data_IF_221662670667
#
_entry.id   IF_221662670667
#
_cell.length_a   1.000
_cell.length_b   1.000
_cell.length_c   1.000
_cell.angle_alpha   90.00
_cell.angle_beta   90.00
_cell.angle_gamma   90.00
#
_symmetry.space_group_name_H-M   'P 1'
#
loop_
_entity.id
_entity.type
_entity.pdbx_description
1 polymer ?
#
# COMPACT_ATOMS: atom_id res chain seq x y z
N UNK A 1 31.77 -4.98 -16.84
CA UNK A 1 31.79 -3.59 -16.12
C UNK A 1 31.19 -4.09 -14.70
N UNK A 2 30.44 -4.99 -14.45
CA UNK A 2 30.32 -4.26 -12.97
C UNK A 2 31.18 -5.34 -12.19
N UNK A 3 31.77 -6.16 -12.80
CA UNK A 3 32.91 -6.82 -12.00
C UNK A 3 34.25 -5.65 -12.07
N UNK A 4 33.80 -5.17 -12.54
CA UNK A 4 35.08 -3.95 -12.31
C UNK A 4 34.52 -3.26 -11.61
N UNK A 5 33.58 -2.36 -11.64
CA UNK A 5 33.12 -1.58 -10.22
C UNK A 5 33.12 -2.31 -9.29
N UNK A 6 32.99 -3.67 -9.11
CA UNK A 6 32.94 -4.71 -7.89
C UNK A 6 34.22 -4.29 -7.01
N UNK A 7 35.46 -5.00 -7.89
CA UNK A 7 36.53 -4.75 -7.48
C UNK A 7 37.64 -3.32 -7.50
N UNK A 8 37.10 -2.86 -8.02
CA UNK A 8 37.16 -0.78 -7.59
C UNK A 8 36.05 -0.37 -6.08
N UNK A 9 35.51 -1.22 -5.99
CA UNK A 9 34.67 -0.48 -4.77
C UNK A 9 35.53 -1.86 -3.56
N UNK A 10 35.88 -2.46 -3.44
CA UNK A 10 36.23 -3.72 -2.59
C UNK A 10 37.73 -3.02 -2.25
N UNK A 11 38.36 -2.43 -3.53
CA UNK A 11 40.08 -2.02 -3.24
C UNK A 11 40.13 -0.73 -2.85
N UNK A 12 38.73 0.04 -2.48
CA UNK A 12 38.77 1.17 -1.46
C UNK A 12 39.05 2.36 -2.99
N UNK A 13 38.42 1.96 -4.51
CA UNK A 13 39.21 2.88 -4.79
C UNK A 13 40.30 2.66 -6.14
N UNK A 14 40.76 2.08 -5.87
CA UNK A 14 41.86 1.38 -6.72
C UNK A 14 41.83 -0.16 -7.44
N UNK A 15 41.67 0.71 -9.27
CA UNK A 15 41.59 0.03 -10.13
C UNK A 15 42.64 -0.09 -11.10
N UNK A 16 43.23 -1.38 -11.78
CA UNK A 16 44.59 -1.06 -12.89
C UNK A 16 45.48 -0.51 -12.57
N UNK A 17 45.94 -0.36 -11.22
CA UNK A 17 46.96 0.90 -10.95
C UNK A 17 46.68 2.42 -10.60
N UNK A 18 45.35 2.84 -11.02
CA UNK A 18 44.92 3.90 -10.85
C UNK A 18 43.75 4.14 -9.65
N UNK A 19 43.64 5.79 -9.39
CA UNK A 19 42.79 5.31 -7.57
C UNK A 19 41.68 6.72 -8.45
N UNK A 20 40.79 6.38 -8.49
CA UNK A 20 39.21 6.86 -8.98
C UNK A 20 38.59 7.37 -7.55
N UNK A 21 39.11 7.40 -6.22
CA UNK A 21 38.29 7.89 -5.09
C UNK A 21 39.47 7.37 -4.08
N UNK A 22 39.38 8.37 -2.83
CA UNK A 22 39.84 8.12 -1.74
C UNK A 22 39.21 7.70 -0.86
N UNK A 23 40.66 6.85 -0.13
CA UNK A 23 40.41 6.06 0.98
C UNK A 23 39.04 6.43 1.64
N UNK A 24 38.59 7.48 2.10
CA UNK A 24 37.89 8.36 2.84
C UNK A 24 36.41 8.28 2.02
N UNK A 25 36.28 8.22 0.85
CA UNK A 25 34.96 7.95 0.13
C UNK A 25 34.86 6.39 0.13
N UNK A 26 35.92 5.83 0.12
CA UNK A 26 35.43 4.55 0.30
C UNK A 26 35.00 4.11 1.44
N UNK A 27 35.22 4.71 2.57
CA UNK A 27 34.95 4.52 4.16
C UNK A 27 33.59 4.74 3.91
N UNK A 28 33.08 6.17 3.53
CA UNK A 28 32.00 6.33 3.42
C UNK A 28 30.97 5.90 2.70
N UNK A 29 30.67 4.93 2.00
CA UNK A 29 30.55 3.85 1.09
C UNK A 29 30.21 3.16 2.26
N UNK A 30 30.51 2.33 3.00
CA UNK A 30 30.78 1.51 4.18
C UNK A 30 29.94 1.77 5.64
N UNK A 31 30.06 3.44 5.44
CA UNK A 31 29.34 4.38 7.00
C UNK A 31 27.97 4.15 6.31
N UNK A 32 26.92 3.91 7.62
CA UNK A 32 25.34 4.13 7.48
C UNK A 32 25.54 6.18 7.70
N UNK A 33 25.09 6.62 6.76
CA UNK A 33 24.80 7.75 7.17
C UNK A 33 23.12 8.31 7.83
N UNK A 34 22.03 7.25 7.50
CA UNK A 34 20.98 7.32 7.94
C UNK A 34 20.63 5.73 8.74
N UNK A 35 20.33 5.59 9.72
CA UNK A 35 19.71 4.67 10.53
C UNK A 35 18.82 4.69 11.30
N UNK A 36 17.39 4.34 11.30
CA UNK A 36 16.31 4.87 12.06
C UNK A 36 16.40 3.77 13.59
N UNK A 37 17.01 3.37 13.50
CA UNK A 37 17.11 2.22 14.82
C UNK A 37 17.88 1.49 14.61
N UNK A 38 19.17 1.03 16.02
CA UNK A 38 20.05 0.61 16.08
C UNK A 38 20.24 -0.70 15.13
N UNK A 39 19.34 -1.55 15.14
CA UNK A 39 18.80 -3.09 14.65
C UNK A 39 18.22 -2.54 13.15
N UNK A 40 17.90 -1.53 12.80
CA UNK A 40 17.27 -1.62 11.12
C UNK A 40 18.55 -1.12 10.22
N UNK A 41 17.83 -1.75 9.22
CA UNK A 41 18.86 -1.59 8.11
C UNK A 41 18.69 -0.06 7.56
N UNK A 42 20.28 0.23 7.24
CA UNK A 42 20.19 1.50 7.44
C UNK A 42 20.90 1.90 5.71
N UNK A 43 20.82 3.47 5.36
CA UNK A 43 21.70 3.74 4.24
C UNK A 43 23.09 4.18 4.52
N UNK A 44 23.68 3.98 3.63
CA UNK A 44 25.36 4.57 3.22
C UNK A 44 24.90 5.50 2.39
N UNK A 45 26.38 5.83 1.96
CA UNK A 45 26.62 6.91 1.04
C UNK A 45 26.11 6.31 -0.47
N UNK A 46 24.76 6.67 -1.06
CA UNK A 46 24.21 5.97 -2.13
C UNK A 46 24.04 4.38 -2.13
N UNK A 47 24.42 3.28 -0.93
CA UNK A 47 24.19 1.88 -0.89
C UNK A 47 23.34 1.38 0.11
N UNK A 48 22.64 0.66 -0.21
CA UNK A 48 21.91 0.35 1.34
C UNK A 48 23.03 -1.15 1.77
N UNK A 49 22.75 -0.70 3.03
CA UNK A 49 23.89 -1.37 4.14
C UNK A 49 22.45 -2.80 4.52
N UNK A 50 23.46 -3.98 4.21
CA UNK A 50 22.55 -4.97 3.79
C UNK A 50 23.06 -6.07 4.90
N UNK A 51 22.54 -6.79 5.64
CA UNK A 51 22.34 -7.85 6.58
C UNK A 51 22.35 -9.22 6.05
N UNK A 52 23.65 -9.98 6.02
CA UNK A 52 24.21 -10.67 5.40
C UNK A 52 24.03 -12.37 6.12
N UNK A 53 23.96 -13.60 5.75
CA UNK A 53 24.10 -14.69 6.42
C UNK A 53 25.48 -14.53 7.19
N UNK A 54 25.46 -15.40 8.41
CA UNK A 54 26.73 -15.72 9.33
C UNK A 54 26.70 -14.23 10.00
N UNK A 55 26.11 -13.44 10.34
CA UNK A 55 26.33 -12.46 11.11
C UNK A 55 26.88 -11.27 10.43
N UNK A 56 27.57 -11.47 9.27
CA UNK A 56 27.87 -10.70 8.23
C UNK A 56 27.07 -9.37 7.79
N UNK A 57 27.84 -8.27 7.15
CA UNK A 57 26.98 -7.12 6.59
C UNK A 57 27.68 -6.86 5.91
N UNK A 58 27.03 -6.41 4.62
CA UNK A 58 27.43 -6.01 3.00
C UNK A 58 27.36 -4.95 2.55
N UNK A 59 27.08 -4.19 1.69
CA UNK A 59 26.77 -3.00 0.78
C UNK A 59 26.71 -3.44 -0.46
N UNK A 60 25.11 -2.62 -0.97
CA UNK A 60 25.00 -2.56 -2.20
C UNK A 60 23.79 -1.87 -2.96
N UNK A 61 23.11 -2.00 -3.90
CA UNK A 61 21.87 -1.86 -4.33
C UNK A 61 21.20 -2.34 -4.93
N UNK A 62 20.15 -2.12 -5.18
CA UNK A 62 18.97 -3.11 -5.71
C UNK A 62 18.54 -1.98 -6.90
N UNK A 63 18.28 -2.54 -8.24
CA UNK A 63 18.13 -2.20 -9.12
C UNK A 63 16.42 -2.79 -10.13
N UNK A 64 15.41 -1.91 -10.16
CA UNK A 64 14.19 -2.81 -10.80
C UNK A 64 13.73 -1.36 -12.05
N UNK A 65 13.68 -1.78 -13.50
CA UNK A 65 12.87 -1.53 -14.01
C UNK A 65 11.64 -2.42 -14.36
N UNK A 66 10.67 -2.06 -15.77
CA UNK A 66 9.45 -3.34 -15.25
C UNK A 66 10.07 -4.48 -15.92
N UNK A 67 10.98 -4.98 -16.66
CA UNK A 67 11.25 -5.92 -17.05
C UNK A 67 13.01 -6.39 -16.93
N UNK A 68 13.54 -5.64 -16.08
CA UNK A 68 15.09 -5.48 -15.58
C UNK A 68 15.08 -5.92 -14.36
N UNK A 69 15.50 -6.31 -13.18
CA UNK A 69 15.61 -6.73 -12.01
C UNK A 69 17.27 -6.83 -12.01
N UNK A 70 17.60 -6.16 -10.80
CA UNK A 70 19.34 -5.95 -10.75
C UNK A 70 19.68 -6.40 -9.45
N UNK A 71 20.81 -6.50 -8.65
CA UNK A 71 21.20 -6.61 -7.22
C UNK A 71 22.57 -6.76 -7.62
N UNK A 72 23.05 -5.73 -6.84
CA UNK A 72 24.62 -5.68 -6.35
C UNK A 72 24.77 -5.83 -5.02
N UNK A 73 26.04 -7.02 -4.25
CA UNK A 73 26.00 -7.02 -3.31
C UNK A 73 27.83 -6.80 -3.44
N UNK A 74 28.40 -6.09 -2.40
CA UNK A 74 29.77 -6.10 -1.98
C UNK A 74 29.91 -7.00 -0.19
N UNK A 75 30.38 -7.96 -0.46
CA UNK A 75 30.96 -8.25 1.31
C UNK A 75 32.61 -8.13 1.57
N UNK A 76 32.91 -7.18 2.10
CA UNK A 76 34.49 -6.61 2.57
C UNK A 76 35.17 -7.39 2.68
N UNK A 77 34.96 -8.25 3.57
CA UNK A 77 35.13 -9.28 4.92
C UNK A 77 35.55 -10.34 4.03
N UNK A 78 35.13 -10.62 2.70
CA UNK A 78 35.11 -12.17 1.92
C UNK A 78 36.19 -11.73 0.82
N UNK A 79 35.87 -10.39 0.65
CA UNK A 79 36.66 -10.01 -0.52
C UNK A 79 35.70 -10.16 -2.06
N UNK A 80 34.42 -10.24 -1.49
CA UNK A 80 33.67 -10.85 -2.46
C UNK A 80 32.50 -9.60 -3.23
N UNK A 81 32.43 -9.54 -4.32
CA UNK A 81 31.19 -9.30 -5.35
C UNK A 81 30.45 -9.57 -5.82
N UNK A 82 29.17 -9.49 -5.54
CA UNK A 82 28.24 -10.48 -6.31
C UNK A 82 27.03 -9.48 -6.99
N UNK A 83 26.78 -10.09 -8.39
CA UNK A 83 26.17 -8.90 -9.46
C UNK A 83 24.93 -10.27 -9.77
N UNK A 84 24.00 -9.94 -10.04
CA UNK A 84 23.01 -10.08 -10.82
C UNK A 84 21.84 -9.40 -11.35
N UNK A 85 21.79 -9.99 -12.66
CA UNK A 85 20.90 -9.22 -13.45
C UNK A 85 19.81 -10.33 -14.10
N UNK A 86 18.51 -9.80 -13.93
CA UNK A 86 17.45 -10.49 -15.32
C UNK A 86 16.53 -10.06 -15.73
N UNK A 87 15.97 -10.19 -17.23
CA UNK A 87 15.77 -8.89 -18.14
C UNK A 87 13.81 -9.82 -18.29
N UNK A 88 13.33 -10.39 -16.86
CA UNK A 88 11.78 -10.81 -17.54
C UNK A 88 11.38 -10.16 -16.01
N UNK A 89 9.99 -9.68 -16.34
CA UNK A 89 8.90 -9.21 -15.25
C UNK A 89 8.92 -10.26 -14.10
N UNK A 90 9.27 -11.14 -14.82
CA UNK A 90 8.97 -12.18 -13.04
C UNK A 90 10.35 -12.91 -12.69
N UNK A 91 11.07 -12.10 -12.98
CA UNK A 91 12.45 -12.42 -12.57
C UNK A 91 13.30 -12.15 -11.24
N UNK A 92 11.88 -10.93 -10.72
CA UNK A 92 12.67 -10.60 -9.05
C UNK A 92 13.23 -11.30 -8.04
N UNK A 93 12.70 -12.25 -8.16
CA UNK A 93 12.87 -13.28 -7.05
C UNK A 93 14.65 -13.68 -6.95
N UNK A 94 15.07 -13.96 -8.35
CA UNK A 94 16.35 -14.89 -8.28
C UNK A 94 17.55 -13.58 -8.03
N UNK A 95 17.41 -12.35 -8.47
CA UNK A 95 18.23 -11.24 -7.87
C UNK A 95 18.29 -11.04 -6.16
N UNK A 96 17.23 -11.24 -5.58
CA UNK A 96 16.67 -11.15 -4.41
C UNK A 96 17.50 -12.25 -3.37
N UNK A 97 17.49 -13.16 -3.61
CA UNK A 97 17.91 -14.24 -3.26
C UNK A 97 19.09 -14.91 -3.56
N UNK A 98 19.95 -14.77 -4.44
CA UNK A 98 21.01 -15.71 -4.88
C UNK A 98 22.15 -14.72 -4.15
N UNK A 99 22.33 -13.56 -3.69
CA UNK A 99 23.40 -13.61 -3.12
C UNK A 99 23.67 -13.90 -1.83
N UNK A 100 22.29 -13.99 -0.51
CA UNK A 100 22.28 -14.50 0.43
C UNK A 100 22.51 -16.42 0.60
N UNK A 101 21.76 -17.04 -0.70
CA UNK A 101 22.01 -18.68 -1.15
C UNK A 101 23.69 -18.35 -1.22
N UNK A 102 24.31 -18.06 -1.96
CA UNK A 102 25.83 -18.39 -2.47
C UNK A 102 26.04 -18.13 -0.89
N UNK A 103 26.14 -17.22 -0.03
CA UNK A 103 26.67 -16.75 1.32
C UNK A 103 26.06 -17.64 2.57
N UNK A 104 25.11 -18.84 2.07
CA UNK A 104 24.96 -19.61 2.82
C UNK A 104 25.27 -20.81 2.41
N UNK A 105 25.52 -21.14 1.06
CA UNK A 105 26.32 -22.07 0.62
C UNK A 105 27.50 -22.79 1.19
N UNK A 106 28.13 -21.55 0.65
CA UNK A 106 30.01 -21.36 0.84
C UNK A 106 30.09 -21.14 2.40
N UNK A 107 29.90 -20.06 2.69
CA UNK A 107 30.55 -18.91 3.46
C UNK A 107 29.86 -19.13 5.04
N UNK A 108 28.67 -19.06 5.02
CA UNK A 108 27.86 -19.35 6.91
C UNK A 108 26.45 -19.81 6.62
N UNK A 109 26.60 -21.66 6.28
CA UNK A 109 25.19 -22.26 6.67
C UNK A 109 24.46 -21.64 7.39
N UNK A 110 23.24 -21.92 6.44
CA UNK A 110 21.99 -21.42 7.85
C UNK A 110 21.80 -22.84 8.64
N UNK A 111 21.40 -22.40 9.88
CA UNK A 111 21.07 -23.18 10.86
C UNK A 111 19.91 -24.58 10.50
N UNK A 112 20.16 -25.69 10.97
CA UNK A 112 19.24 -26.60 10.82
C UNK A 112 17.85 -26.41 10.95
N UNK A 113 17.75 -25.91 12.48
CA UNK A 113 16.67 -25.40 12.89
C UNK A 113 16.24 -24.05 13.39
N UNK A 114 15.55 -23.23 12.71
CA UNK A 114 15.36 -21.92 13.00
C UNK A 114 14.76 -21.78 14.53
N UNK A 115 15.15 -20.43 15.03
CA UNK A 115 15.29 -19.94 16.24
C UNK A 115 13.60 -20.28 16.54
N UNK A 116 13.48 -20.39 17.71
CA UNK A 116 11.84 -20.51 18.57
C UNK A 116 11.40 -18.75 18.56
N UNK A 117 10.48 -18.02 18.43
CA UNK A 117 10.41 -16.92 18.58
C UNK A 117 10.21 -16.54 20.53
N UNK A 118 10.60 -15.68 20.65
CA UNK A 118 10.97 -14.99 22.29
C UNK A 118 9.53 -14.58 23.02
N UNK A 119 8.42 -14.15 21.54
CA UNK A 119 7.34 -13.65 22.23
C UNK A 119 6.27 -14.54 22.23
N UNK A 120 5.32 -14.70 23.07
CA UNK A 120 4.08 -15.42 23.02
C UNK A 120 3.11 -14.61 21.89
N UNK A 121 1.51 -15.47 21.40
CA UNK A 121 0.72 -14.91 20.63
C UNK A 121 0.55 -13.59 21.14
N UNK A 122 -0.39 -13.32 22.40
CA UNK A 122 -0.47 -12.30 22.54
C UNK A 122 0.29 -10.76 22.73
N UNK A 123 1.52 -11.34 23.05
CA UNK A 123 2.40 -10.40 22.97
C UNK A 123 2.66 -10.00 21.26
N UNK A 124 2.83 -10.62 20.44
CA UNK A 124 3.46 -10.80 18.87
C UNK A 124 1.84 -9.79 18.66
N UNK A 125 0.77 -9.80 18.98
CA UNK A 125 -0.66 -9.66 18.19
C UNK A 125 -0.43 -7.74 18.72
N UNK A 126 -0.05 -7.07 20.09
CA UNK A 126 0.54 -5.53 19.30
C UNK A 126 1.08 -5.56 18.94
N UNK A 127 1.79 -5.70 18.03
CA UNK A 127 2.05 -5.44 16.06
C UNK A 127 1.23 -6.09 14.75
N UNK A 128 0.19 -6.23 15.59
CA UNK A 128 -0.85 -6.22 14.06
C UNK A 128 -1.72 -5.78 13.68
N UNK A 129 -1.45 -5.75 12.50
CA UNK A 129 -2.16 -4.72 11.60
C UNK A 129 -1.57 -4.49 9.81
N UNK A 130 -2.22 -3.41 9.36
CA UNK A 130 -2.03 -3.42 7.93
C UNK A 130 -1.22 -1.65 8.33
N UNK A 131 -0.07 -1.82 7.60
CA UNK A 131 0.96 -0.44 7.65
C UNK A 131 1.46 -0.15 5.98
N UNK A 132 1.28 0.95 5.71
CA UNK A 132 1.42 1.59 4.48
C UNK A 132 2.49 2.61 4.14
N UNK A 133 3.38 1.94 3.23
CA UNK A 133 4.73 2.46 2.67
C UNK A 133 4.67 3.97 2.48
N UNK A 134 5.98 4.26 2.99
CA UNK A 134 6.20 6.16 2.79
C UNK A 134 6.80 6.05 1.23
N UNK A 135 7.12 5.59 0.92
CA UNK A 135 7.76 5.43 -0.39
C UNK A 135 6.47 5.35 -1.28
N UNK A 136 5.86 6.71 -1.29
CA UNK A 136 4.47 7.00 -2.09
C UNK A 136 3.95 8.22 -2.86
N UNK A 137 3.49 8.63 -3.32
CA UNK A 137 2.38 9.85 -3.44
C UNK A 137 1.52 9.91 -2.25
N UNK A 138 1.63 10.71 -2.02
CA UNK A 138 0.58 10.94 -0.80
C UNK A 138 -1.01 11.92 -0.73
N UNK A 139 -1.11 12.34 -2.17
CA UNK A 139 -2.30 12.79 -2.76
C UNK A 139 -2.47 12.50 -4.11
N UNK A 140 -3.49 13.34 -4.73
CA UNK A 140 -4.22 12.41 -5.58
C UNK A 140 -4.79 11.00 -6.55
N UNK A 141 -4.35 10.96 -7.87
CA UNK A 141 -5.24 9.36 -8.25
C UNK A 141 -3.75 8.59 -7.79
N UNK A 142 -2.73 8.59 -7.75
CA UNK A 142 -1.36 8.17 -7.96
C UNK A 142 -1.42 7.61 -6.18
N UNK A 143 -1.40 8.60 -5.50
CA UNK A 143 -1.82 8.57 -3.80
C UNK A 143 -3.01 7.35 -3.56
N UNK A 144 -4.18 7.19 -4.25
CA UNK A 144 -5.56 6.66 -4.27
C UNK A 144 -4.92 5.13 -4.74
N UNK A 145 -3.74 5.19 -5.72
CA UNK A 145 -3.82 4.03 -6.08
C UNK A 145 -2.73 2.99 -5.11
N UNK A 146 -1.87 3.99 -5.00
CA UNK A 146 -0.34 3.67 -4.25
C UNK A 146 -1.29 3.03 -2.47
N UNK A 147 -2.29 3.73 -2.22
CA UNK A 147 -2.53 3.49 -0.71
C UNK A 147 -3.59 1.75 -0.96
N UNK A 148 -3.74 1.43 -2.06
CA UNK A 148 -4.40 0.17 -1.90
C UNK A 148 -3.31 -0.63 -2.32
N UNK A 149 -2.25 -0.49 -3.11
CA UNK A 149 -0.98 -2.07 -3.50
C UNK A 149 0.04 -1.43 -2.41
N UNK A 150 0.15 -0.49 -1.97
CA UNK A 150 1.72 -0.16 -0.94
C UNK A 150 1.65 -0.68 0.22
N UNK A 151 0.65 -1.57 0.25
CA UNK A 151 0.24 -1.49 2.12
C UNK A 151 0.96 -3.37 2.77
N UNK A 152 1.38 -3.49 3.81
CA UNK A 152 1.97 -4.44 3.97
C UNK A 152 1.01 -4.84 5.29
N UNK A 153 0.73 -6.48 5.50
CA UNK A 153 0.08 -6.84 6.31
C UNK A 153 1.02 -7.75 7.53
N UNK A 154 0.57 -7.34 8.96
CA UNK A 154 1.22 -7.83 9.98
C UNK A 154 0.26 -8.91 10.62
N UNK A 155 0.88 -10.08 10.62
CA UNK A 155 -0.54 -10.89 11.36
C UNK A 155 0.69 -12.00 12.58
N UNK A 156 -0.21 -12.13 14.13
CA UNK A 156 0.87 -12.41 14.77
C UNK A 156 0.69 -14.00 14.10
N UNK A 157 1.02 -14.96 14.41
CA UNK A 157 1.21 -16.47 14.58
C UNK A 157 0.88 -17.31 15.69
N UNK A 158 0.16 -18.69 16.00
CA UNK A 158 0.11 -18.69 17.69
C UNK A 158 1.45 -19.23 17.88
N UNK A 159 2.40 -19.46 17.44
CA UNK A 159 3.95 -19.42 17.83
C UNK A 159 4.32 -18.51 18.47
N UNK A 160 3.90 -16.96 18.06
CA UNK A 160 4.36 -15.85 18.82
C UNK A 160 5.59 -15.22 17.74
N UNK A 161 5.20 -15.89 16.34
CA UNK A 161 5.91 -15.15 15.30
C UNK A 161 4.79 -13.83 14.56
N UNK A 162 5.76 -13.16 13.66
CA UNK A 162 4.81 -12.28 13.20
C UNK A 162 4.93 -12.72 11.34
N UNK A 163 4.10 -13.02 10.32
CA UNK A 163 3.72 -13.51 9.38
C UNK A 163 3.60 -12.15 8.40
N UNK A 164 4.42 -11.28 7.55
CA UNK A 164 4.44 -10.18 7.26
C UNK A 164 4.32 -10.18 5.19
N UNK A 165 3.10 -9.81 5.01
CA UNK A 165 2.36 -9.96 3.24
C UNK A 165 3.12 -8.43 3.16
N UNK A 166 3.83 -8.11 2.26
CA UNK A 166 3.53 -7.21 1.51
C UNK A 166 4.54 -7.56 -0.18
N UNK A 167 3.71 -6.48 -1.13
CA UNK A 167 3.84 -7.37 -2.80
C UNK A 167 3.90 -8.61 -3.09
N UNK A 168 2.57 -9.00 -2.09
CA UNK A 168 2.51 -10.43 -2.47
C UNK A 168 3.46 -11.53 -2.08
N UNK A 169 3.98 -11.52 -1.37
CA UNK A 169 5.39 -12.30 -0.31
C UNK A 169 4.82 -11.96 0.78
N UNK A 170 5.15 -13.63 1.47
CA UNK A 170 4.67 -13.33 2.61
C UNK A 170 6.37 -14.04 3.52
N UNK A 171 6.81 -13.54 4.35
CA UNK A 171 7.83 -13.73 5.34
C UNK A 171 7.58 -14.03 6.57
N UNK A 172 8.06 -15.13 7.49
CA UNK A 172 7.63 -14.82 8.42
C UNK A 172 9.10 -14.28 9.53
N UNK A 173 8.71 -14.21 10.54
CA UNK A 173 9.70 -13.25 11.71
C UNK A 173 9.45 -14.05 12.83
N UNK A 174 10.70 -14.26 14.04
CA UNK A 174 10.21 -14.23 15.20
C UNK A 174 10.92 -13.41 16.44
N UNK A 175 10.22 -12.78 17.28
CA UNK A 175 10.48 -11.77 17.82
C UNK A 175 11.80 -11.95 18.98
N UNK A 176 12.58 -10.75 19.25
CA UNK A 176 13.98 -11.25 20.08
C UNK A 176 13.41 -10.48 21.19
N UNK A 177 14.43 -11.01 22.38
CA UNK A 177 14.48 -10.52 23.41
C UNK A 177 14.30 -8.98 23.70
N UNK A 178 15.08 -8.24 22.49
CA UNK A 178 14.69 -6.44 22.33
C UNK A 178 13.45 -6.44 21.95
N UNK A 179 12.62 -5.78 22.19
CA UNK A 179 11.01 -5.69 22.17
C UNK A 179 11.05 -4.46 20.98
N UNK A 180 10.24 -4.94 20.01
CA UNK A 180 9.94 -4.43 18.60
C UNK A 180 11.47 -4.97 17.21
N UNK A 181 12.21 -5.97 18.08
CA UNK A 181 13.34 -6.38 16.94
C UNK A 181 12.80 -7.50 16.60
N UNK A 182 12.91 -7.77 15.51
CA UNK A 182 11.91 -9.13 15.11
C UNK A 182 13.19 -9.98 13.39
N UNK A 183 14.03 -11.42 13.87
CA UNK A 183 14.67 -11.82 12.59
C UNK A 183 14.16 -12.50 11.88
N UNK A 184 14.42 -12.66 10.56
CA UNK A 184 13.71 -13.73 9.73
C UNK A 184 13.88 -14.94 10.14
N UNK A 185 12.85 -15.90 10.25
CA UNK A 185 13.03 -17.26 10.09
C UNK A 185 13.78 -18.15 8.97
N UNK A 186 14.04 -17.71 7.99
CA UNK A 186 14.67 -18.35 6.91
C UNK A 186 15.75 -17.07 5.73
N UNK A 187 16.49 -16.13 6.77
CA UNK A 187 17.65 -15.65 6.60
C UNK A 187 17.76 -14.61 7.29
N UNK A 188 18.80 -13.30 7.36
CA UNK A 188 19.54 -12.30 7.36
C UNK A 188 18.56 -11.23 7.92
N UNK A 189 17.43 -11.32 7.67
CA UNK A 189 16.97 -10.17 7.49
C UNK A 189 16.16 -9.50 8.85
N UNK A 190 16.37 -8.32 9.04
CA UNK A 190 16.15 -7.71 10.70
C UNK A 190 14.89 -6.91 10.35
N UNK A 191 13.61 -6.79 11.15
CA UNK A 191 12.77 -6.09 10.88
C UNK A 191 12.52 -5.11 12.30
N UNK A 192 12.21 -3.98 12.26
CA UNK A 192 12.45 -3.21 13.47
C UNK A 192 11.20 -2.47 13.49
N UNK A 193 10.11 -2.75 14.47
CA UNK A 193 8.94 -1.56 14.86
C UNK A 193 9.60 -0.32 16.19
N UNK A 194 9.11 0.82 15.69
CA UNK A 194 9.20 1.80 16.37
C UNK A 194 7.72 1.43 17.24
N UNK A 195 8.59 1.45 19.07
CA UNK A 195 7.64 0.61 19.89
C UNK A 195 7.24 2.16 21.03
N UNK A 196 7.15 3.34 20.35
CA UNK A 196 7.09 4.52 20.96
C UNK A 196 5.19 4.70 21.28
N UNK A 197 4.90 3.67 22.32
CA UNK A 197 3.39 3.69 22.29
C UNK A 197 3.13 2.31 22.74
N UNK A 198 1.41 2.28 23.09
CA UNK A 198 0.63 1.19 23.59
C UNK A 198 0.57 -0.15 22.02
N UNK A 199 1.36 0.40 21.15
CA UNK A 199 1.15 -0.08 19.46
C UNK A 199 1.88 0.48 19.16
N UNK A 200 2.86 -0.33 18.25
CA UNK A 200 3.80 0.58 16.88
C UNK A 200 3.34 1.16 15.94
N UNK A 201 3.70 2.37 15.96
CA UNK A 201 3.10 3.49 14.51
C UNK A 201 3.31 3.41 13.30
N UNK A 202 4.97 2.36 13.85
CA UNK A 202 5.75 2.27 12.07
C UNK A 202 6.19 1.01 12.35
N UNK A 203 6.65 0.78 11.40
CA UNK A 203 8.44 -0.17 11.22
C UNK A 203 9.00 0.39 9.76
N UNK A 204 10.40 -0.21 10.37
CA UNK A 204 11.36 0.13 9.44
C UNK A 204 10.92 -1.18 8.38
N UNK A 205 11.44 -1.26 7.11
CA UNK A 205 11.63 -2.32 6.02
C UNK A 205 12.98 -3.34 6.15
N UNK A 206 13.13 -4.48 6.12
CA UNK A 206 13.92 -5.08 6.61
C UNK A 206 15.31 -4.59 5.51
N UNK A 207 15.05 -4.58 4.44
CA UNK A 207 16.13 -4.31 3.62
C UNK A 207 16.37 -2.19 3.49
N UNK A 208 15.71 -1.71 4.29
CA UNK A 208 16.06 -0.07 4.46
C UNK A 208 15.16 0.97 3.74
N UNK A 209 14.52 0.08 2.76
CA UNK A 209 14.12 1.15 1.57
C UNK A 209 12.94 1.83 1.15
N UNK A 210 11.92 1.31 2.94
CA UNK A 210 11.10 2.44 3.22
C UNK A 210 10.57 2.38 4.61
N UNK A 211 9.80 3.45 5.26
CA UNK A 211 8.97 2.85 6.68
C UNK A 211 7.95 2.83 5.65
N UNK A 212 6.99 1.99 7.14
CA UNK A 212 5.71 1.35 6.83
C UNK A 212 5.02 2.40 8.21
N UNK A 213 3.85 2.91 7.91
CA UNK A 213 3.40 3.63 8.88
C UNK A 213 2.00 3.07 8.97
N UNK A 214 1.65 2.68 10.47
CA UNK A 214 -0.17 1.82 10.64
C UNK A 214 -1.27 2.45 10.20
N UNK A 215 -1.88 1.82 9.31
CA UNK A 215 -2.85 2.65 9.03
C UNK A 215 -4.01 2.53 9.71
N UNK A 216 -4.72 3.85 9.80
CA UNK A 216 -5.69 4.18 10.66
C UNK A 216 -7.17 3.61 10.66
N UNK A 217 -8.12 3.65 11.22
CA UNK A 217 -9.75 3.09 10.69
C UNK A 217 -10.53 3.73 9.75
N UNK A 218 -10.20 5.11 9.22
CA UNK A 218 -10.90 5.41 8.27
C UNK A 218 -9.79 5.57 6.96
N UNK A 219 -8.86 5.29 7.05
CA UNK A 219 -8.14 4.94 5.62
C UNK A 219 -7.66 3.58 5.55
N UNK A 220 -8.74 2.36 5.87
CA UNK A 220 -8.46 1.22 6.04
C UNK A 220 -9.02 0.56 5.11
N UNK A 221 -9.07 -0.06 4.16
CA UNK A 221 -8.96 -1.05 2.55
C UNK A 221 -10.27 -1.56 3.19
N UNK A 222 -10.44 -2.06 4.40
CA UNK A 222 -11.57 -3.46 4.39
C UNK A 222 -12.66 -1.75 4.61
N UNK A 223 -12.85 -0.80 5.53
CA UNK A 223 -13.89 0.14 5.59
C UNK A 223 -14.24 0.63 4.19
N UNK A 224 -13.08 0.88 3.22
CA UNK A 224 -13.38 1.39 1.89
C UNK A 224 -13.89 0.57 0.97
N UNK A 225 -13.91 -0.74 0.76
CA UNK A 225 -14.65 -2.34 0.49
C UNK A 225 -15.82 -2.39 0.87
N UNK A 226 -15.86 -2.25 1.75
CA UNK A 226 -17.51 -2.46 2.94
C UNK A 226 -18.64 -1.44 2.03
N UNK A 227 -17.87 0.15 2.50
CA UNK A 227 -18.76 1.26 2.03
C UNK A 227 -18.78 1.24 1.12
N UNK A 228 -17.96 0.58 -0.02
CA UNK A 228 -18.19 0.85 -1.78
C UNK A 228 -19.38 -0.54 -1.99
N UNK A 229 -19.48 -1.49 -1.51
CA UNK A 229 -20.11 -2.81 -1.49
C UNK A 229 -21.79 -2.53 -1.19
N UNK A 230 -21.69 -1.62 0.08
CA UNK A 230 -23.17 -1.37 0.06
C UNK A 230 -24.01 -0.06 -0.42
N UNK A 231 -23.16 0.79 -0.57
CA UNK A 231 -23.22 2.10 -1.77
C UNK A 231 -23.81 1.33 -2.76
N UNK A 232 -22.87 0.52 -3.57
CA UNK A 232 -23.49 0.07 -5.12
C UNK A 232 -24.40 -0.75 -5.07
N UNK A 233 -25.03 -1.81 -3.54
CA UNK A 233 -26.38 -2.41 -3.55
C UNK A 233 -27.61 -1.38 -3.06
N UNK A 234 -26.82 -0.13 -2.83
CA UNK A 234 -28.15 0.83 -2.28
C UNK A 234 -28.40 1.91 -3.48
N UNK A 235 -27.27 1.81 -4.81
CA UNK A 235 -27.36 2.96 -5.98
C UNK A 235 -28.37 1.82 -6.61
N UNK A 236 -27.88 0.57 -6.95
CA UNK A 236 -28.65 -0.59 -8.20
C UNK A 236 -30.50 -0.78 -7.23
N UNK A 237 -30.40 -0.36 -5.81
CA UNK A 237 -32.20 -0.59 -5.38
C UNK A 237 -32.74 0.86 -5.54
N UNK A 238 -31.71 2.27 -5.66
CA UNK A 238 -32.51 3.29 -6.03
C UNK A 238 -32.73 3.44 -7.51
N UNK A 239 -32.06 2.40 -8.46
CA UNK A 239 -32.62 3.09 -9.71
C UNK A 239 -33.39 1.81 -9.39
N UNK A 240 -33.39 0.22 -9.34
CA UNK A 240 -34.62 -0.55 -9.77
C UNK A 240 -36.07 0.46 -9.22
N UNK A 241 -35.94 1.00 -7.90
CA UNK A 241 -37.01 1.62 -7.23
C UNK A 241 -37.63 2.53 -8.38
N UNK A 242 -36.65 3.67 -8.86
CA UNK A 242 -37.05 4.82 -9.88
C UNK A 242 -37.65 3.80 -11.04
N UNK A 243 -37.54 2.37 -11.39
CA UNK A 243 -37.64 2.06 -12.82
C UNK A 243 -39.27 1.40 -12.84
N UNK A 244 -39.00 0.83 -11.57
CA UNK A 244 -40.57 -0.43 -11.31
C UNK A 244 -41.33 0.23 -10.41
N UNK A 245 -41.29 1.65 -10.09
CA UNK A 245 -42.26 2.59 -9.12
C UNK A 245 -43.65 2.72 -10.05
N UNK A 246 -44.49 2.06 -9.18
CA UNK A 246 -46.08 2.14 -9.93
C UNK A 246 -45.98 3.94 -10.06
N UNK A 247 -45.97 4.86 -11.03
CA UNK A 247 -46.11 6.40 -10.74
C UNK A 247 -47.47 6.88 -10.29
N UNK A 248 -48.57 5.88 -10.98
CA UNK A 248 -49.95 6.85 -10.07
C UNK A 248 -50.42 6.41 -9.20
N UNK A 249 -49.57 5.70 -8.32
CA UNK A 249 -49.74 5.49 -6.14
C UNK A 249 -48.63 6.50 -5.71
N UNK A 250 -47.28 7.13 -6.72
CA UNK A 250 -46.13 8.08 -5.92
C UNK A 250 -46.54 9.26 -5.47
N UNK A 251 -47.17 9.61 -4.67
CA UNK A 251 -47.82 10.85 -3.81
C UNK A 251 -46.32 11.36 -3.56
N UNK A 252 -46.00 12.47 -4.05
CA UNK A 252 -44.73 13.20 -3.52
C UNK A 252 -45.12 15.08 -3.68
N UNK A 253 -43.97 15.83 -3.18
CA UNK A 253 -44.11 16.90 -2.97
C UNK A 253 -42.90 17.57 -4.22
N UNK A 254 -43.00 18.58 -5.02
CA UNK A 254 -42.19 18.74 -5.79
C UNK A 254 -40.20 19.44 -5.57
N UNK A 255 -40.10 19.39 -4.58
CA UNK A 255 -38.73 19.06 -3.91
C UNK A 255 -38.48 17.50 -3.50
N UNK A 256 -39.39 16.34 -3.20
CA UNK A 256 -39.52 15.40 -2.99
C UNK A 256 -39.00 14.50 -4.04
N UNK A 257 -39.66 14.99 -5.48
CA UNK A 257 -39.72 14.86 -6.43
C UNK A 257 -37.94 14.89 -7.07
N UNK A 258 -37.77 16.26 -6.67
CA UNK A 258 -36.20 16.61 -7.18
C UNK A 258 -35.36 16.45 -6.64
N UNK A 259 -35.41 16.04 -5.52
CA UNK A 259 -34.72 15.54 -4.10
C UNK A 259 -34.31 13.63 -5.00
N UNK A 260 -35.39 13.02 -5.46
CA UNK A 260 -35.19 11.96 -5.95
C UNK A 260 -34.92 11.52 -7.02
N UNK A 261 -34.81 12.47 -8.20
CA UNK A 261 -33.74 12.53 -9.44
C UNK A 261 -32.71 13.22 -9.26
N UNK A 262 -31.90 13.54 -7.82
CA UNK A 262 -30.88 13.59 -7.40
C UNK A 262 -29.91 12.75 -7.33
N UNK A 263 -31.04 11.75 -6.37
CA UNK A 263 -30.41 10.09 -5.72
C UNK A 263 -30.55 9.40 -6.70
N UNK A 264 -30.99 9.35 -7.86
CA UNK A 264 -30.83 8.32 -8.84
C UNK A 264 -29.97 8.86 -9.38
N UNK A 265 -29.59 10.10 -10.13
CA UNK A 265 -28.44 10.58 -10.61
C UNK A 265 -26.89 10.52 -10.25
N UNK A 266 -27.46 10.41 -9.09
CA UNK A 266 -25.88 10.16 -8.34
C UNK A 266 -25.76 8.31 -8.74
N UNK A 267 -26.70 7.72 -7.54
CA UNK A 267 -26.73 6.54 -8.24
C UNK A 267 -25.79 5.95 -9.50
N UNK A 268 -26.66 6.20 -10.27
CA UNK A 268 -25.91 5.86 -12.02
C UNK A 268 -24.87 6.94 -12.16
N UNK A 269 -24.03 7.74 -11.53
CA UNK A 269 -22.79 8.43 -11.67
C UNK A 269 -21.57 7.45 -10.86
N UNK A 270 -22.44 6.85 -9.60
CA UNK A 270 -21.39 6.33 -8.79
C UNK A 270 -21.47 4.67 -9.33
N UNK A 271 -22.37 4.47 -10.14
CA UNK A 271 -21.88 2.89 -10.41
C UNK A 271 -21.22 3.08 -12.03
N UNK A 272 -21.19 4.22 -12.62
CA UNK A 272 -20.47 4.85 -13.81
C UNK A 272 -18.77 4.41 -13.25
N UNK A 273 -18.53 5.27 -11.90
CA UNK A 273 -17.32 5.45 -11.56
C UNK A 273 -16.55 4.15 -11.19
N UNK A 274 -17.43 3.38 -10.61
CA UNK A 274 -17.19 1.98 -10.33
C UNK A 274 -17.03 1.02 -11.14
N UNK A 275 -17.61 1.21 -12.44
CA UNK A 275 -17.50 0.45 -13.52
C UNK A 275 -15.92 0.95 -14.11
N UNK A 276 -15.69 2.37 -14.11
CA UNK A 276 -14.67 2.64 -15.14
C UNK A 276 -13.18 2.22 -14.09
N UNK A 277 -13.53 2.40 -12.70
CA UNK A 277 -12.30 1.72 -11.75
C UNK A 277 -12.13 0.10 -11.71
N UNK A 278 -13.28 -0.46 -12.25
CA UNK A 278 -13.55 -2.10 -12.54
C UNK A 278 -12.76 -2.05 -13.50
N UNK A 279 -12.96 -1.49 -14.87
CA UNK A 279 -12.14 -1.61 -16.39
C UNK A 279 -10.53 -0.93 -16.03
N UNK A 280 -10.07 0.27 -14.91
CA UNK A 280 -8.95 0.66 -14.61
C UNK A 280 -8.40 -0.85 -14.00
N UNK A 281 -8.88 -1.15 -12.88
CA UNK A 281 -8.26 -2.48 -12.12
C UNK A 281 -8.17 -3.68 -12.74
N UNK A 282 -8.65 -3.98 -13.98
CA UNK A 282 -8.59 -5.05 -14.96
C UNK A 282 -7.36 -4.76 -15.99
N UNK A 283 -7.47 -3.80 -16.52
CA UNK A 283 -6.08 -3.48 -17.53
C UNK A 283 -4.81 -3.37 -16.42
N UNK A 284 -5.06 -3.00 -15.34
CA UNK A 284 -3.70 -1.98 -14.11
C UNK A 284 -2.93 -4.11 -14.11
N UNK A 285 -3.36 -5.04 -14.28
CA UNK A 285 -2.89 -6.27 -13.81
C UNK A 285 -1.62 -6.01 -14.75
N UNK A 286 -1.70 -5.62 -16.12
CA UNK A 286 -0.53 -5.49 -16.85
C UNK A 286 0.20 -4.43 -16.14
N UNK A 287 1.53 -4.42 -15.72
CA UNK A 287 2.12 -3.08 -15.04
C UNK A 287 2.52 -2.30 -16.13
N UNK A 288 2.85 -2.69 -17.95
CA UNK A 288 3.19 -1.78 -18.96
C UNK A 288 2.11 -1.07 -18.78
N UNK A 289 0.91 -1.17 -19.34
CA UNK A 289 -0.75 -0.79 -19.16
C UNK A 289 -0.15 0.58 -18.36
N UNK A 290 -0.13 0.22 -16.81
CA UNK A 290 -0.23 1.09 -16.37
C UNK A 290 1.03 2.14 -16.36
N UNK A 291 2.19 1.93 -16.31
CA UNK A 291 3.77 2.91 -16.51
C UNK A 291 3.72 3.52 -17.94
N UNK A 292 2.85 2.99 -19.06
CA UNK A 292 3.16 3.88 -19.73
C UNK A 292 1.36 4.48 -20.10
N UNK A 293 0.55 4.42 -19.26
CA UNK A 293 -1.03 4.52 -20.11
C UNK A 293 -1.31 5.64 -18.70
N UNK A 294 -0.50 6.08 -17.50
CA UNK A 294 -0.84 7.01 -16.26
C UNK A 294 -0.95 8.05 -16.96
N UNK A 295 -1.88 8.46 -16.40
CA UNK A 295 -3.32 8.06 -16.15
C UNK A 295 -4.12 7.70 -16.53
N UNK A 296 -5.06 6.68 -16.70
CA UNK A 296 -5.94 5.81 -17.41
C UNK A 296 -7.27 7.34 -17.64
N UNK A 297 -7.19 7.14 -19.01
CA UNK A 297 -8.62 7.59 -19.39
C UNK A 297 -10.02 6.99 -18.46
N UNK A 298 -9.82 5.76 -18.04
CA UNK A 298 -11.10 5.20 -17.28
C UNK A 298 -10.55 5.42 -15.55
N UNK A 299 -9.60 5.82 -15.16
CA UNK A 299 -9.68 6.17 -14.08
C UNK A 299 -9.72 8.20 -13.72
N UNK A 300 -9.53 8.38 -15.20
CA UNK A 300 -9.90 9.98 -14.91
C UNK A 300 -11.76 9.90 -15.05
N UNK A 301 -12.23 9.03 -16.15
CA UNK A 301 -13.55 9.31 -16.49
C UNK A 301 -14.21 8.38 -14.92
N UNK A 302 -13.70 7.48 -14.04
CA UNK A 302 -14.43 7.67 -13.08
C UNK A 302 -14.17 8.25 -11.62
N UNK A 303 -12.93 8.60 -11.87
CA UNK A 303 -12.56 10.00 -10.44
C UNK A 303 -13.69 11.05 -10.72
N UNK A 304 -13.88 11.72 -12.01
CA UNK A 304 -14.80 12.82 -12.59
C UNK A 304 -16.17 12.41 -12.41
N UNK A 305 -16.75 11.51 -11.99
CA UNK A 305 -17.94 11.02 -12.18
C UNK A 305 -17.91 10.99 -10.51
N UNK A 306 -16.91 10.18 -9.69
CA UNK A 306 -17.39 10.32 -8.10
C UNK A 306 -17.44 11.81 -7.99
N UNK A 307 -16.55 12.63 -8.49
CA UNK A 307 -16.41 13.90 -8.17
C UNK A 307 -17.70 15.10 -8.27
N UNK A 308 -18.42 14.54 -9.51
CA UNK A 308 -19.95 14.98 -9.71
C UNK A 308 -20.69 14.34 -9.08
N UNK A 309 -20.72 12.96 -8.62
CA UNK A 309 -21.72 12.55 -7.68
C UNK A 309 -21.33 13.03 -6.22
N UNK A 310 -20.33 13.31 -5.75
CA UNK A 310 -20.10 13.89 -4.06
C UNK A 310 -20.55 15.37 -4.44
N UNK A 311 -20.63 16.03 -5.23
CA UNK A 311 -21.15 17.31 -5.48
C UNK A 311 -22.89 17.86 -5.29
N UNK A 312 -23.11 16.51 -5.93
CA UNK A 312 -24.63 16.04 -5.78
C UNK A 312 -25.32 16.05 -4.37
N UNK A 313 -24.22 14.86 -3.73
CA UNK A 313 -24.32 14.27 -2.52
C UNK A 313 -24.42 16.07 -1.35
N UNK A 314 -23.60 16.74 -1.37
CA UNK A 314 -23.90 17.90 -0.68
C UNK A 314 -25.29 18.18 -0.86
N UNK A 315 -26.08 18.84 -2.01
CA UNK A 315 -26.70 19.23 -2.59
C UNK A 315 -27.81 18.51 -2.07
N UNK A 316 -28.10 17.46 -2.20
CA UNK A 316 -29.28 15.96 -1.59
C UNK A 316 -29.17 15.86 0.27
N UNK A 317 -27.87 15.99 0.80
CA UNK A 317 -28.03 16.27 2.28
C UNK A 317 -28.76 17.68 2.65
N UNK A 318 -28.35 18.66 1.63
CA UNK A 318 -28.79 19.95 2.16
C UNK A 318 -30.61 19.92 1.70
N UNK A 319 -30.95 19.35 1.24
CA UNK A 319 -32.94 19.07 1.37
C UNK A 319 -33.23 18.07 2.10
N UNK A 320 -32.44 17.11 2.82
CA UNK A 320 -33.07 16.39 3.70
C UNK A 320 -34.07 17.00 4.69
N UNK A 321 -33.84 18.29 5.52
CA UNK A 321 -34.79 18.88 6.46
C UNK A 321 -36.26 19.31 5.25
N UNK A 322 -36.34 19.39 4.50
CA UNK A 322 -37.13 19.75 3.51
C UNK A 322 -38.08 18.13 2.35
N UNK A 323 -36.91 17.27 2.81
CA UNK A 323 -37.64 16.03 2.15
C UNK A 323 -38.92 15.64 3.39
N UNK A 324 -38.37 15.31 4.56
CA UNK A 324 -38.85 15.39 5.95
C UNK A 324 -40.10 15.77 6.20
N UNK A 325 -40.23 17.44 5.21
CA UNK A 325 -41.51 18.03 5.44
C UNK A 325 -42.33 17.59 4.59
N UNK A 326 -43.34 17.23 5.37
CA UNK A 326 -44.52 16.42 3.98
C UNK A 326 -45.32 17.35 3.33
N UNK A 327 -46.05 17.05 2.39
CA UNK A 327 -46.75 18.10 1.97
C UNK A 327 -48.48 18.76 2.39
N UNK A 328 -49.38 19.09 2.02
CA UNK A 328 -50.53 19.43 2.58
C UNK A 328 -51.43 18.55 2.08
N UNK A 329 -51.98 18.18 2.93
CA UNK A 329 -53.16 17.00 2.66
C UNK A 329 -52.89 15.65 1.80
N UNK A 330 -51.82 14.96 2.08
CA UNK A 330 -51.25 13.77 2.01
C UNK A 330 -50.28 13.29 0.49
N UNK A 331 -50.20 14.69 -0.23
CA UNK A 331 -48.93 14.52 -0.98
C UNK A 331 -47.57 14.28 0.14
N UNK A 332 -46.73 13.43 0.25
CA UNK A 332 -45.32 13.06 0.78
C UNK A 332 -45.23 12.05 0.71
N UNK A 333 -43.76 11.47 0.48
CA UNK A 333 -43.62 10.21 0.38
C UNK A 333 -43.58 9.39 2.00
N UNK A 334 -44.03 8.48 1.95
CA UNK A 334 -44.20 7.48 3.03
C UNK A 334 -42.40 7.40 3.94
N UNK A 335 -42.94 7.31 5.45
CA UNK A 335 -41.93 7.01 6.55
C UNK A 335 -40.43 6.31 5.80
N UNK A 336 -41.00 5.19 5.46
CA UNK A 336 -40.01 4.19 5.11
C UNK A 336 -38.83 4.47 3.89
N UNK A 337 -40.01 5.30 2.85
CA UNK A 337 -39.39 6.08 1.95
C UNK A 337 -38.01 7.31 2.19
N UNK A 338 -38.61 8.02 3.41
CA UNK A 338 -38.07 8.98 3.69
C UNK A 338 -36.88 8.26 4.80
N UNK A 339 -36.83 7.43 5.28
CA UNK A 339 -35.65 6.47 6.02
C UNK A 339 -34.73 6.18 4.80
N UNK A 340 -35.31 5.36 3.86
CA UNK A 340 -34.49 4.64 3.07
C UNK A 340 -33.83 5.88 2.11
N UNK A 341 -34.27 7.11 1.52
CA UNK A 341 -33.38 8.10 1.24
C UNK A 341 -32.37 8.63 2.05
N UNK A 342 -33.04 8.77 3.08
CA UNK A 342 -31.94 9.32 4.32
C UNK A 342 -30.68 8.65 4.62
N UNK A 343 -30.60 7.21 4.69
CA UNK A 343 -29.69 6.58 4.50
C UNK A 343 -28.76 5.92 3.40
N UNK A 344 -29.24 6.65 2.09
CA UNK A 344 -28.53 6.02 1.24
C UNK A 344 -28.18 7.44 0.94
N UNK A 345 -28.55 8.66 1.10
CA UNK A 345 -28.05 9.93 1.11
C UNK A 345 -26.77 10.24 1.99
N UNK A 346 -26.83 9.69 3.34
CA UNK A 346 -25.30 9.69 4.54
C UNK A 346 -24.64 8.61 4.27
N UNK A 347 -24.98 7.29 3.26
CA UNK A 347 -23.72 6.49 2.78
C UNK A 347 -23.17 6.87 1.75
N UNK A 348 -23.90 7.50 1.06
CA UNK A 348 -22.83 8.45 -0.17
C UNK A 348 -22.37 9.68 -0.02
N UNK A 349 -22.58 10.18 0.97
CA UNK A 349 -22.05 11.16 1.64
C UNK A 349 -20.67 10.59 2.18
N UNK A 350 -20.46 9.51 3.43
CA UNK A 350 -19.40 8.83 3.69
C UNK A 350 -18.39 8.34 2.97
N UNK A 351 -18.93 7.75 1.81
CA UNK A 351 -18.66 7.07 0.69
C UNK A 351 -17.49 8.44 0.18
N UNK A 352 -18.13 9.37 -0.10
CA UNK A 352 -17.40 10.57 -1.01
C UNK A 352 -16.34 11.14 -0.04
N UNK A 353 -16.56 10.75 1.80
CA UNK A 353 -15.61 11.69 2.37
C UNK A 353 -14.60 10.68 2.12
N UNK A 354 -14.28 9.60 2.69
CA UNK A 354 -13.71 8.14 2.45
C UNK A 354 -12.63 8.55 1.04
N UNK A 355 -13.30 8.32 -0.33
CA UNK A 355 -12.79 8.95 -1.27
C UNK A 355 -12.05 9.71 -1.64
N UNK A 356 -12.55 10.87 -0.84
CA UNK A 356 -11.65 12.16 -0.42
C UNK A 356 -10.24 12.19 0.30
N UNK A 357 -10.49 11.72 1.25
CA UNK A 357 -9.17 11.27 2.32
C UNK A 357 -8.24 10.22 1.31
N UNK A 358 -8.58 9.45 0.39
CA UNK A 358 -8.06 8.25 0.19
C UNK A 358 -7.30 9.01 -1.50
N UNK A 359 -8.03 10.18 -2.12
CA UNK A 359 -7.40 11.38 -3.12
C UNK A 359 -8.02 10.76 -4.12
N UNK A 360 -8.90 10.14 -4.40
CA UNK A 360 -9.89 9.19 -5.42
C UNK A 360 -11.00 10.27 -5.75
N UNK A 361 -11.07 11.44 -5.34
CA UNK A 361 -11.60 12.84 -5.72
C UNK A 361 -11.23 13.76 -6.75
N UNK A 362 -9.86 14.04 -6.75
CA UNK A 362 -8.64 14.61 -7.45
C UNK A 362 -8.34 14.10 -9.22
N UNK A 363 -9.70 14.05 -10.18
CA UNK A 363 -9.00 13.45 -11.24
C UNK A 363 -7.54 14.42 -11.62
N UNK A 364 -7.56 15.88 -11.53
CA UNK A 364 -6.19 16.56 -12.02
C UNK A 364 -5.24 16.59 -11.27
N UNK A 365 -5.07 16.02 -10.26
CA UNK A 365 -3.53 15.95 -9.26
C UNK A 365 -3.11 14.54 -9.51
N UNK A 366 -2.36 14.11 -10.67
CA UNK A 366 -2.07 12.98 -11.02
C UNK A 366 -0.60 13.30 -10.62
#
# INVERSE_FOLDING_TARGET
>A
DMARYMTLLLNSGGIDGRTIFSPKTAQAFRTPMYRPSPDAAGWNAGFQDMPLPGGRRGFGHQGATLYFHSNLVIVPELGLGIFVSVNTDSGAHLPATLPSTILEHFYAPAPAVPAVSTLSYDQARAFEGDYLTSRRAYGGLEGFTNRLIGRAQVRATPDGRLSVTDGGFTSLYNGTSRLGVFKAVDGPLTLVFDTNGDRPSRFYAARGFSTYERIGFLRSASLLSWTVTIAGLACVATILGALFRNRREARQTPIQARAGQMQVMQAVLWLISASCMGVFAAKAADQTNVFFGWPSGWLLSGSACALVAAALGVLTLGLLPMVWRGGRRVDSWSDGRKVAFTFTALLLGFLSMLLGLWGYLLPWLS
#
